data_IF_945149807738
#
_entry.id   IF_945149807738
#
_cell.length_a   1.000
_cell.length_b   1.000
_cell.length_c   1.000
_cell.angle_alpha   90.00
_cell.angle_beta   90.00
_cell.angle_gamma   90.00
#
_symmetry.space_group_name_H-M   'P 1'
#
loop_
_entity.id
_entity.type
_entity.pdbx_description
1 polymer ?
#
# COMPACT_ATOMS: atom_id res chain seq x y z
N UNK A 1 -32.02 -30.00 -14.93
CA UNK A 1 -31.04 -30.21 -14.51
C UNK A 1 -31.12 -32.01 -13.79
N UNK A 2 -30.27 -32.28 -13.82
CA UNK A 2 -30.19 -34.04 -13.76
C UNK A 2 -30.46 -34.12 -12.28
N UNK A 3 -31.41 -35.37 -11.54
CA UNK A 3 -31.61 -35.51 -10.29
C UNK A 3 -30.88 -35.08 -9.04
N UNK A 4 -29.79 -36.01 -9.18
CA UNK A 4 -28.28 -36.26 -8.50
C UNK A 4 -27.68 -34.68 -8.19
N UNK A 5 -27.68 -33.43 -9.16
CA UNK A 5 -27.23 -32.07 -8.95
C UNK A 5 -28.22 -31.51 -8.22
N UNK A 6 -29.09 -31.69 -8.48
CA UNK A 6 -30.53 -30.90 -7.65
C UNK A 6 -30.62 -31.83 -5.84
N UNK A 7 -30.31 -33.08 -5.60
CA UNK A 7 -29.95 -33.35 -4.02
C UNK A 7 -28.65 -33.48 -3.68
N UNK A 8 -27.91 -32.60 -4.25
CA UNK A 8 -26.44 -32.35 -3.87
C UNK A 8 -26.54 -30.76 -3.34
N UNK A 9 -27.30 -30.39 -4.64
CA UNK A 9 -27.69 -28.54 -3.82
C UNK A 9 -28.31 -28.91 -2.76
N UNK A 10 -29.71 -29.39 -2.67
CA UNK A 10 -30.62 -29.27 -1.95
C UNK A 10 -30.11 -29.92 -0.32
N UNK A 11 -29.21 -30.78 0.16
CA UNK A 11 -28.11 -30.70 1.09
C UNK A 11 -27.33 -29.37 1.45
N UNK A 12 -27.05 -28.93 0.42
CA UNK A 12 -25.70 -28.12 0.30
C UNK A 12 -26.44 -26.50 1.39
N UNK A 13 -27.71 -26.35 1.33
CA UNK A 13 -28.45 -24.92 1.63
C UNK A 13 -28.48 -25.01 3.08
N UNK A 14 -29.03 -26.37 3.26
CA UNK A 14 -29.58 -26.92 4.62
C UNK A 14 -28.58 -26.52 5.60
N UNK A 15 -27.31 -27.46 4.77
CA UNK A 15 -25.97 -27.50 5.86
C UNK A 15 -25.54 -26.06 6.11
N UNK A 16 -25.48 -25.13 5.01
CA UNK A 16 -25.13 -23.97 4.97
C UNK A 16 -25.62 -22.76 6.31
N UNK A 17 -27.04 -23.39 6.23
CA UNK A 17 -28.18 -22.35 6.72
C UNK A 17 -27.69 -22.93 8.42
N UNK A 18 -27.83 -23.93 9.01
CA UNK A 18 -26.97 -24.95 9.83
C UNK A 18 -26.05 -24.06 10.32
N UNK A 19 -24.91 -24.25 9.67
CA UNK A 19 -23.61 -23.60 10.04
C UNK A 19 -23.76 -22.46 10.22
N UNK A 20 -24.48 -21.12 9.65
CA UNK A 20 -24.66 -20.03 10.00
C UNK A 20 -25.48 -19.81 11.56
N UNK A 21 -26.74 -20.71 11.81
CA UNK A 21 -27.08 -20.66 12.44
C UNK A 21 -26.58 -21.32 13.84
N UNK A 22 -25.70 -22.49 13.91
CA UNK A 22 -25.14 -23.10 15.35
C UNK A 22 -23.82 -22.78 15.40
N UNK A 23 -22.91 -22.23 13.87
CA UNK A 23 -21.57 -22.31 14.26
C UNK A 23 -21.07 -20.40 14.66
N UNK A 24 -21.49 -20.22 13.77
CA UNK A 24 -21.54 -18.08 13.43
C UNK A 24 -22.55 -18.00 14.66
N UNK A 25 -23.89 -18.49 14.93
CA UNK A 25 -24.81 -18.19 16.22
C UNK A 25 -25.46 -16.65 15.54
N UNK A 26 -25.91 -16.55 14.00
CA UNK A 26 -26.10 -15.91 13.30
C UNK A 26 -27.80 -16.04 13.66
N UNK A 27 -28.86 -15.28 13.38
CA UNK A 27 -30.48 -15.09 12.87
C UNK A 27 -30.25 -15.26 11.36
N UNK A 28 -31.01 -16.40 10.99
CA UNK A 28 -31.42 -16.74 9.65
C UNK A 28 -32.45 -16.62 9.24
N UNK A 29 -32.89 -16.14 7.72
CA UNK A 29 -34.16 -16.49 7.28
C UNK A 29 -34.26 -16.88 5.72
N UNK A 30 -34.85 -17.78 4.95
CA UNK A 30 -34.78 -17.88 3.75
C UNK A 30 -35.25 -17.07 3.13
N UNK A 31 -34.70 -16.74 1.73
CA UNK A 31 -34.94 -15.39 1.08
C UNK A 31 -34.84 -16.08 -0.37
N UNK A 32 -35.56 -15.00 -1.52
CA UNK A 32 -36.25 -14.93 -3.00
C UNK A 32 -34.74 -14.90 -3.54
N UNK A 33 -34.58 -15.39 -4.43
CA UNK A 33 -33.63 -14.54 -5.81
C UNK A 33 -33.45 -13.03 -5.81
N UNK A 34 -34.83 -12.45 -6.07
CA UNK A 34 -34.96 -11.00 -5.64
C UNK A 34 -34.32 -10.52 -4.30
N UNK A 35 -33.94 -11.02 -3.70
CA UNK A 35 -33.63 -10.45 -2.23
C UNK A 35 -34.93 -10.63 -0.72
N UNK A 36 -35.93 -10.98 -1.58
CA UNK A 36 -37.26 -10.26 -0.22
C UNK A 36 -37.45 -12.15 0.18
N UNK A 37 -37.48 -11.81 1.59
CA UNK A 37 -37.95 -12.86 2.60
C UNK A 37 -39.00 -13.63 2.08
N UNK A 38 -39.09 -15.07 2.36
CA UNK A 38 -39.74 -15.60 2.16
C UNK A 38 -41.30 -16.06 3.24
N UNK A 39 -40.68 -15.52 4.48
CA UNK A 39 -41.63 -15.01 5.68
C UNK A 39 -41.91 -14.25 5.96
N UNK A 40 -42.91 -13.71 7.00
CA UNK A 40 -42.94 -12.68 8.01
C UNK A 40 -41.31 -12.19 9.05
N UNK A 41 -40.28 -11.82 9.12
CA UNK A 41 -39.32 -11.90 9.34
C UNK A 41 -39.03 -11.08 10.58
N UNK A 42 -39.90 -10.30 11.00
CA UNK A 42 -39.91 -9.42 12.07
C UNK A 42 -39.69 -10.02 13.42
N UNK A 43 -40.27 -11.27 13.87
CA UNK A 43 -40.02 -11.78 15.34
C UNK A 43 -38.63 -11.99 15.07
N UNK A 44 -37.59 -12.66 14.20
CA UNK A 44 -36.50 -13.61 14.26
C UNK A 44 -35.35 -11.91 14.38
N UNK A 45 -35.84 -10.82 14.21
CA UNK A 45 -35.18 -9.18 15.03
C UNK A 45 -34.60 -9.31 16.31
N UNK A 46 -35.80 -10.39 16.84
CA UNK A 46 -35.37 -10.50 18.61
C UNK A 46 -34.85 -11.51 18.86
N UNK A 47 -35.07 -12.70 18.15
CA UNK A 47 -35.08 -14.34 18.57
C UNK A 47 -34.47 -14.91 17.39
N UNK A 48 -33.41 -16.07 17.73
CA UNK A 48 -33.30 -16.59 16.58
C UNK A 48 -34.06 -18.00 16.13
N UNK A 49 -34.26 -18.31 15.09
CA UNK A 49 -35.38 -19.48 14.97
C UNK A 49 -34.60 -20.77 15.28
N UNK A 50 -35.88 -21.53 15.87
CA UNK A 50 -35.48 -22.89 16.17
C UNK A 50 -34.71 -23.53 15.02
N UNK A 51 -33.61 -24.52 15.21
CA UNK A 51 -32.97 -25.75 14.26
C UNK A 51 -34.18 -26.51 14.02
N UNK A 52 -34.90 -26.21 14.40
CA UNK A 52 -36.29 -27.50 14.25
C UNK A 52 -36.80 -26.79 12.76
N UNK A 53 -36.76 -25.65 13.12
CA UNK A 53 -37.80 -24.51 12.10
C UNK A 53 -36.95 -24.02 11.03
N UNK A 54 -35.45 -23.79 10.80
CA UNK A 54 -34.87 -24.18 10.25
C UNK A 54 -34.79 -25.38 9.04
N UNK A 55 -34.70 -26.06 9.62
CA UNK A 55 -34.37 -27.83 8.84
C UNK A 55 -36.06 -27.95 8.36
N UNK A 56 -37.07 -27.40 8.68
CA UNK A 56 -38.32 -27.13 7.78
C UNK A 56 -38.17 -26.45 6.80
N UNK A 57 -37.88 -25.28 7.01
CA UNK A 57 -37.49 -24.59 5.78
C UNK A 57 -37.32 -24.70 4.65
N UNK A 58 -35.94 -24.95 5.08
CA UNK A 58 -34.58 -25.90 4.05
C UNK A 58 -34.84 -27.24 3.41
N UNK A 59 -35.50 -27.94 4.11
CA UNK A 59 -35.84 -29.45 4.13
C UNK A 59 -36.89 -29.85 3.71
N UNK A 60 -37.83 -29.03 3.31
CA UNK A 60 -39.54 -29.22 3.21
C UNK A 60 -40.43 -27.65 2.29
N UNK A 61 -39.70 -26.68 2.40
CA UNK A 61 -41.16 -26.03 2.01
C UNK A 61 -40.27 -24.26 1.01
N UNK A 62 -39.12 -24.48 1.18
CA UNK A 62 -37.86 -23.29 0.32
C UNK A 62 -36.87 -24.55 0.26
N UNK A 63 -36.69 -25.34 -0.54
CA UNK A 63 -35.29 -26.13 -0.35
C UNK A 63 -33.87 -25.29 -0.87
N UNK A 64 -34.30 -24.38 -2.51
CA UNK A 64 -33.43 -23.56 -3.00
C UNK A 64 -33.34 -21.89 -2.74
N UNK A 65 -34.32 -21.83 -1.45
CA UNK A 65 -33.82 -20.62 -0.91
C UNK A 65 -32.51 -20.10 -0.88
N UNK A 66 -32.45 -18.77 -0.89
CA UNK A 66 -31.05 -18.23 -0.43
C UNK A 66 -31.73 -17.74 1.01
N UNK A 67 -30.00 -17.74 1.35
CA UNK A 67 -29.87 -17.45 3.20
C UNK A 67 -29.64 -15.95 3.26
N UNK A 68 -30.50 -14.83 3.84
CA UNK A 68 -30.49 -13.97 4.75
C UNK A 68 -29.65 -14.17 6.06
N UNK A 69 -28.96 -13.17 5.98
CA UNK A 69 -28.42 -13.43 7.79
C UNK A 69 -29.32 -11.59 8.19
N UNK A 70 -30.20 -12.18 9.25
CA UNK A 70 -30.73 -10.67 10.02
C UNK A 70 -29.36 -9.92 10.87
N UNK A 71 -29.18 -8.75 10.18
CA UNK A 71 -28.44 -7.96 11.34
C UNK A 71 -28.44 -7.30 11.97
N UNK A 72 -28.04 -6.54 13.70
CA UNK A 72 -27.96 -6.20 14.49
C UNK A 72 -28.11 -7.03 15.85
N UNK A 73 -28.43 -7.16 17.01
CA UNK A 73 -28.02 -7.77 17.87
C UNK A 73 -28.65 -8.91 17.96
N UNK A 74 -29.32 -9.28 17.52
CA UNK A 74 -29.94 -11.13 17.53
C UNK A 74 -28.72 -11.42 17.07
N UNK A 75 -27.89 -11.29 16.11
CA UNK A 75 -26.94 -11.96 15.28
C UNK A 75 -24.97 -11.07 15.59
N UNK A 76 -25.28 -10.47 16.13
CA UNK A 76 -24.19 -9.34 16.81
C UNK A 76 -23.41 -9.16 15.81
N UNK A 77 -23.83 -8.63 14.79
CA UNK A 77 -23.48 -8.48 13.61
C UNK A 77 -23.72 -6.97 12.80
N UNK A 78 -23.16 -5.84 12.26
CA UNK A 78 -23.39 -4.82 11.74
C UNK A 78 -23.08 -5.29 10.22
N UNK A 79 -22.82 -5.08 9.20
CA UNK A 79 -22.40 -4.70 7.58
C UNK A 79 -22.34 -3.57 7.07
N UNK A 80 -21.15 -3.50 6.33
CA UNK A 80 -20.90 -2.32 5.57
C UNK A 80 -21.21 -2.71 4.31
N UNK A 81 -22.35 -2.09 3.28
CA UNK A 81 -22.40 -2.50 2.35
C UNK A 81 -22.18 -2.01 1.41
N UNK A 82 -21.27 -1.97 0.60
CA UNK A 82 -20.81 -1.21 -0.91
C UNK A 82 -21.08 -1.40 -2.04
N UNK A 83 -21.83 -0.95 -2.54
CA UNK A 83 -22.25 -1.03 -3.98
C UNK A 83 -21.78 -0.90 -4.90
N UNK A 84 -20.52 0.26 -5.29
CA UNK A 84 -20.00 1.13 -5.74
C UNK A 84 -18.62 1.26 -5.75
N UNK A 85 -17.87 1.39 -7.28
CA UNK A 85 -16.55 1.84 -7.19
C UNK A 85 -15.84 2.68 -6.23
N UNK A 86 -17.05 4.18 -6.41
CA UNK A 86 -16.81 5.55 -5.65
C UNK A 86 -16.85 5.08 -3.95
N UNK A 87 -17.58 4.27 -3.24
CA UNK A 87 -17.89 3.83 -2.19
C UNK A 87 -16.46 3.08 -1.59
N UNK A 88 -16.20 2.07 -2.43
CA UNK A 88 -14.58 1.09 -2.23
C UNK A 88 -13.55 1.61 -1.94
N UNK A 89 -13.35 3.02 -2.90
CA UNK A 89 -12.57 4.36 -2.65
C UNK A 89 -12.15 4.69 -0.93
N UNK A 90 -13.43 5.36 -1.22
CA UNK A 90 -13.59 5.95 0.00
C UNK A 90 -13.60 5.09 1.82
N UNK A 91 -14.19 3.92 1.19
CA UNK A 91 -13.94 2.77 2.38
C UNK A 91 -12.24 2.66 2.63
N UNK A 92 -11.84 2.49 1.02
CA UNK A 92 -10.09 2.52 1.36
C UNK A 92 -9.62 2.99 2.32
N UNK A 93 -9.98 4.49 1.51
CA UNK A 93 -9.12 5.78 2.34
C UNK A 93 -8.93 5.98 3.77
N UNK A 94 -10.10 5.32 4.30
CA UNK A 94 -10.79 5.65 5.65
C UNK A 94 -10.56 4.40 6.64
N UNK A 95 -10.53 3.11 6.30
CA UNK A 95 -10.38 2.25 7.36
C UNK A 95 -8.79 2.46 7.45
N UNK A 96 -8.46 1.80 8.43
CA UNK A 96 -6.78 1.60 8.91
C UNK A 96 -6.49 -0.17 8.21
N UNK A 97 -5.35 0.66 7.47
CA UNK A 97 -4.81 -0.71 6.81
C UNK A 97 -4.72 -2.07 7.53
N UNK A 98 -4.32 -2.35 8.73
CA UNK A 98 -4.84 -2.98 9.80
C UNK A 98 -6.37 -3.82 10.12
N UNK A 99 -7.03 -3.67 9.73
CA UNK A 99 -8.34 -3.83 9.99
C UNK A 99 -8.50 -4.84 9.03
N UNK A 100 -9.48 -5.91 9.23
CA UNK A 100 -9.64 -6.87 8.67
C UNK A 100 -10.91 -7.87 9.09
N UNK A 101 -11.60 -7.92 8.13
CA UNK A 101 -12.80 -8.72 8.94
C UNK A 101 -13.41 -9.44 7.37
N UNK A 102 -14.28 -10.64 7.84
CA UNK A 102 -14.99 -11.23 6.96
C UNK A 102 -15.50 -10.14 5.83
N UNK A 103 -15.53 -11.01 4.64
CA UNK A 103 -15.96 -10.27 3.42
C UNK A 103 -16.70 -10.97 2.11
N UNK A 104 -17.60 -10.84 1.99
CA UNK A 104 -18.56 -10.81 0.62
C UNK A 104 -18.38 -10.48 -0.16
N UNK A 105 -18.05 -11.05 -1.49
CA UNK A 105 -17.94 -10.56 -2.73
C UNK A 105 -19.27 -10.64 -3.43
N UNK A 106 -20.12 -9.91 -3.88
CA UNK A 106 -21.81 -9.59 -4.42
C UNK A 106 -21.80 -9.96 -5.84
N UNK A 107 -22.98 -10.34 -6.44
CA UNK A 107 -23.17 -10.69 -7.83
C UNK A 107 -22.89 -9.54 -9.09
N UNK A 108 -23.30 -8.38 -8.19
CA UNK A 108 -22.85 -6.98 -8.24
C UNK A 108 -21.75 -6.41 -8.65
N UNK A 109 -20.49 -7.36 -8.13
CA UNK A 109 -19.48 -6.53 -7.96
C UNK A 109 -19.13 -6.03 -6.71
N UNK A 110 -20.22 -5.26 -6.15
CA UNK A 110 -19.64 -5.02 -4.39
C UNK A 110 -19.59 -5.84 -3.13
N UNK A 111 -19.48 -5.11 -2.47
CA UNK A 111 -19.09 -6.40 -0.91
C UNK A 111 -19.29 -5.68 0.08
N UNK A 112 -19.49 -7.14 1.01
CA UNK A 112 -20.06 -6.76 1.94
C UNK A 112 -18.93 -7.14 3.52
N UNK A 113 -18.88 -6.29 4.12
CA UNK A 113 -17.67 -6.30 5.04
C UNK A 113 -18.58 -6.87 6.69
N UNK A 114 -18.47 -7.79 7.16
CA UNK A 114 -18.84 -8.34 8.15
C UNK A 114 -18.36 -7.48 9.47
N UNK A 115 -18.56 -6.83 10.05
CA UNK A 115 -18.45 -6.31 11.31
C UNK A 115 -19.32 -6.84 12.59
N UNK A 116 -18.83 -6.64 13.68
CA UNK A 116 -19.13 -6.56 15.07
C UNK A 116 -20.33 -5.73 15.21
N UNK A 117 -21.55 -5.82 15.54
CA UNK A 117 -21.68 -5.37 16.68
C UNK A 117 -21.91 -4.49 17.46
N UNK A 118 -22.19 -2.72 17.27
CA UNK A 118 -22.25 -1.88 18.33
C UNK A 118 -23.35 -1.45 18.60
N UNK A 119 -24.15 -1.29 19.88
CA UNK A 119 -25.44 -0.26 20.40
C UNK A 119 -24.58 1.04 19.63
N UNK A 120 -25.92 1.48 19.03
CA UNK A 120 -26.04 2.96 18.43
C UNK A 120 -25.99 2.93 16.98
N UNK A 121 -24.95 1.63 16.54
CA UNK A 121 -25.44 1.93 14.92
C UNK A 121 -26.28 1.53 14.38
N UNK A 122 -27.20 2.47 13.77
CA UNK A 122 -28.43 2.27 12.70
C UNK A 122 -28.19 1.65 11.71
N UNK A 123 -29.33 1.11 10.78
CA UNK A 123 -29.32 0.74 9.46
C UNK A 123 -29.85 1.92 8.34
N UNK A 124 -28.31 2.54 8.04
CA UNK A 124 -28.50 3.45 7.22
C UNK A 124 -28.60 3.14 5.81
N UNK A 125 -29.15 3.78 4.79
CA UNK A 125 -28.64 3.43 3.22
C UNK A 125 -28.04 5.41 2.65
N UNK A 126 -27.29 4.78 2.06
CA UNK A 126 -26.52 6.06 1.35
C UNK A 126 -25.87 6.74 2.45
N UNK A 127 -25.06 6.36 3.47
CA UNK A 127 -24.46 7.36 4.40
C UNK A 127 -23.26 7.86 4.04
N UNK A 128 -22.97 7.04 2.97
CA UNK A 128 -21.83 7.50 1.58
C UNK A 128 -22.02 7.65 0.52
N UNK A 129 -22.11 8.13 -0.65
CA UNK A 129 -22.72 7.55 -2.26
C UNK A 129 -22.05 6.24 -2.47
N UNK A 130 -22.75 5.13 -2.62
CA UNK A 130 -22.96 4.02 -2.85
C UNK A 130 -21.95 3.09 -1.71
N UNK A 131 -22.82 3.19 -0.20
CA UNK A 131 -22.51 2.91 0.98
C UNK A 131 -23.50 2.91 1.85
N UNK A 132 -23.89 1.68 1.78
CA UNK A 132 -25.32 1.13 2.94
C UNK A 132 -24.77 0.46 4.40
N UNK A 133 -24.93 0.48 5.62
CA UNK A 133 -25.02 0.04 6.81
C UNK A 133 -26.11 -0.79 6.87
N UNK A 134 -26.06 -2.13 6.96
CA UNK A 134 -27.38 -3.03 7.36
C UNK A 134 -26.82 -3.56 8.67
N UNK A 135 -27.94 -3.16 10.18
CA UNK A 135 -26.96 -3.31 11.44
C UNK A 135 -28.60 -3.43 11.68
N UNK A 136 -29.26 -3.07 12.89
CA UNK A 136 -30.71 -3.23 14.07
C UNK A 136 -31.62 -2.96 12.63
N UNK A 137 -32.43 -3.87 12.45
CA UNK A 137 -33.69 -3.80 11.70
C UNK A 137 -33.49 -4.50 10.23
N UNK A 138 -32.22 -4.83 9.58
CA UNK A 138 -31.28 -4.87 8.28
C UNK A 138 -31.58 -6.67 8.20
N UNK A 139 -31.13 -6.65 7.08
CA UNK A 139 -30.74 -8.39 6.65
C UNK A 139 -29.56 -8.39 5.34
N UNK A 140 -28.88 -9.24 4.88
CA UNK A 140 -27.88 -9.63 4.03
C UNK A 140 -28.18 -10.84 3.55
N UNK A 141 -27.59 -11.13 2.26
CA UNK A 141 -27.57 -12.23 1.34
C UNK A 141 -26.44 -12.78 1.96
N UNK A 142 -26.04 -14.18 2.16
CA UNK A 142 -25.10 -14.35 2.51
C UNK A 142 -24.71 -15.85 1.88
N UNK A 143 -23.47 -16.00 1.59
CA UNK A 143 -22.60 -17.75 0.64
C UNK A 143 -23.46 -18.61 1.52
N UNK A 144 -23.47 -19.64 0.60
CA UNK A 144 -23.66 -20.08 -1.28
C UNK A 144 -24.57 -19.57 -1.59
N UNK A 145 -25.33 -18.91 -1.45
CA UNK A 145 -26.79 -17.78 -2.51
C UNK A 145 -26.23 -17.97 -3.87
N UNK A 146 -27.40 -17.43 -4.77
CA UNK A 146 -27.09 -16.96 -6.15
C UNK A 146 -28.29 -16.17 -6.37
N UNK A 147 -28.39 -15.83 -7.25
CA UNK A 147 -29.50 -14.81 -8.36
C UNK A 147 -29.25 -14.70 -9.74
N UNK A 148 -29.66 -13.97 -10.66
CA UNK A 148 -29.24 -14.34 -12.17
C UNK A 148 -27.81 -13.89 -12.36
N UNK A 149 -27.39 -12.87 -11.66
CA UNK A 149 -25.87 -11.72 -11.88
C UNK A 149 -25.05 -13.42 -11.44
N UNK A 150 -25.27 -13.79 -10.35
CA UNK A 150 -24.43 -14.79 -9.68
C UNK A 150 -24.15 -15.11 -8.31
N UNK A 151 -23.45 -15.55 -7.36
CA UNK A 151 -23.42 -16.46 -6.40
C UNK A 151 -22.62 -14.97 -5.33
N UNK A 152 -23.12 -15.14 -3.78
CA UNK A 152 -22.57 -14.26 -3.09
C UNK A 152 -21.70 -15.22 -2.43
N UNK A 153 -19.95 -15.26 -2.48
CA UNK A 153 -18.95 -15.63 -2.27
C UNK A 153 -18.19 -15.30 -1.18
N UNK A 154 -17.69 -15.88 -0.13
CA UNK A 154 -16.56 -15.25 0.50
C UNK A 154 -15.20 -15.06 -0.28
N UNK A 155 -14.98 -13.68 0.15
CA UNK A 155 -13.61 -13.52 -0.57
C UNK A 155 -12.31 -14.48 -0.15
N UNK A 156 -11.45 -14.84 -0.90
CA UNK A 156 -10.55 -15.65 -0.11
C UNK A 156 -9.57 -15.53 0.66
N UNK A 157 -9.42 -15.99 1.47
CA UNK A 157 -8.68 -15.58 2.90
C UNK A 157 -9.64 -14.98 3.66
N UNK A 158 -10.78 -14.36 3.51
CA UNK A 158 -11.58 -13.31 4.46
C UNK A 158 -12.75 -13.85 4.51
N UNK A 159 -12.83 -15.41 4.94
CA UNK A 159 -14.34 -16.62 5.43
C UNK A 159 -14.84 -16.13 6.91
N UNK A 160 -15.63 -16.26 6.98
CA UNK A 160 -15.70 -16.57 8.75
C UNK A 160 -15.72 -17.30 9.34
N UNK A 161 -14.94 -18.34 8.75
CA UNK A 161 -14.17 -19.29 9.33
C UNK A 161 -12.76 -18.71 9.57
N UNK A 162 -11.94 -18.22 8.86
CA UNK A 162 -11.19 -18.03 8.93
C UNK A 162 -10.64 -16.53 9.84
N UNK A 163 -11.50 -15.75 9.51
CA UNK A 163 -11.61 -14.31 10.35
C UNK A 163 -12.49 -14.39 11.38
N UNK A 164 -11.67 -13.42 12.98
CA UNK A 164 -12.77 -12.85 13.76
C UNK A 164 -13.52 -12.08 12.99
N UNK A 165 -14.39 -11.48 13.29
CA UNK A 165 -15.51 -10.48 13.07
C UNK A 165 -14.75 -9.31 14.07
N UNK A 166 -14.59 -8.18 13.34
CA UNK A 166 -13.75 -6.72 13.82
C UNK A 166 -15.22 -6.02 13.99
N UNK A 167 -14.43 -4.87 15.35
CA UNK A 167 -15.58 -4.00 15.29
C UNK A 167 -15.13 -3.40 13.86
N UNK A 168 -16.16 -2.29 13.82
CA UNK A 168 -16.02 -0.89 12.73
C UNK A 168 -15.06 0.04 13.30
N UNK A 169 -13.78 0.77 12.68
CA UNK A 169 -12.93 1.20 13.13
C UNK A 169 -13.35 2.69 13.53
N UNK A 170 -12.72 3.20 14.74
CA UNK A 170 -13.19 4.22 15.10
C UNK A 170 -13.04 5.38 13.84
N UNK A 171 -12.40 5.68 12.81
CA UNK A 171 -12.61 6.78 11.76
C UNK A 171 -13.72 6.56 10.69
N UNK A 172 -14.18 5.93 10.57
CA UNK A 172 -15.06 4.98 9.73
C UNK A 172 -16.58 4.99 10.79
N UNK A 173 -16.27 4.97 12.33
CA UNK A 173 -17.33 5.10 12.97
C UNK A 173 -17.60 6.88 13.15
N UNK A 174 -16.52 7.38 13.57
CA UNK A 174 -16.80 8.84 13.34
C UNK A 174 -17.34 9.41 12.11
N UNK A 175 -16.61 9.28 10.83
CA UNK A 175 -17.52 9.44 10.04
C UNK A 175 -19.00 9.35 9.41
N UNK A 176 -19.34 7.69 9.23
CA UNK A 176 -21.03 7.10 9.80
C UNK A 176 -21.42 8.13 10.86
N UNK A 177 -21.12 8.22 12.03
CA UNK A 177 -21.85 9.36 13.10
C UNK A 177 -22.04 10.93 12.58
N UNK A 178 -20.55 11.58 11.79
CA UNK A 178 -20.59 12.30 11.31
C UNK A 178 -21.61 12.47 10.18
N UNK A 179 -21.73 11.89 9.06
CA UNK A 179 -22.57 11.75 8.15
C UNK A 179 -24.02 11.68 8.62
N UNK A 180 -24.30 10.73 9.42
CA UNK A 180 -25.82 10.60 9.85
C UNK A 180 -26.61 11.65 10.60
N UNK A 181 -25.41 12.33 11.31
CA UNK A 181 -25.79 14.25 11.77
C UNK A 181 -25.77 14.96 10.65
N UNK A 182 -25.17 15.03 9.71
CA UNK A 182 -25.35 15.88 9.00
C UNK A 182 -26.44 15.81 7.65
N UNK A 183 -27.00 14.71 8.30
CA UNK A 183 -28.30 14.30 7.19
C UNK A 183 -29.64 14.90 8.17
N UNK A 184 -29.22 13.98 9.49
CA UNK A 184 -30.13 14.80 10.81
C UNK A 184 -30.15 16.03 10.19
N UNK A 185 -29.42 17.40 10.28
CA UNK A 185 -29.46 18.24 10.14
C UNK A 185 -30.00 18.99 8.42
N UNK A 186 -29.45 17.71 7.89
CA UNK A 186 -30.75 18.22 6.26
C UNK A 186 -32.23 17.75 6.56
N UNK A 187 -32.64 16.92 7.65
CA UNK A 187 -33.93 16.25 7.33
C UNK A 187 -34.15 17.03 8.65
N UNK A 188 -34.12 18.00 9.35
CA UNK A 188 -34.60 18.79 10.89
C UNK A 188 -34.99 19.78 10.40
N UNK A 189 -34.54 20.63 8.94
CA UNK A 189 -34.85 21.85 8.26
C UNK A 189 -36.41 21.75 8.05
N UNK A 190 -36.89 20.26 8.09
CA UNK A 190 -38.39 20.29 7.38
C UNK A 190 -39.40 19.74 8.43
N UNK A 191 -39.05 19.69 9.44
CA UNK A 191 -40.27 18.82 10.21
C UNK A 191 -40.36 19.57 12.08
N UNK A 192 -40.89 20.75 11.73
CA UNK A 192 -41.32 21.13 13.26
C UNK A 192 -41.43 20.96 14.41
N UNK A 193 -40.52 22.44 14.67
CA UNK A 193 -41.56 22.30 16.52
C UNK A 193 -42.62 21.09 17.46
N UNK A 194 -41.61 21.19 18.46
CA UNK A 194 -42.75 20.16 19.24
C UNK A 194 -42.40 19.01 19.44
N UNK A 195 -41.16 19.04 20.57
CA UNK A 195 -41.08 17.55 21.97
C UNK A 195 -40.27 17.64 22.69
N UNK A 196 -40.22 18.06 23.91
CA UNK A 196 -39.30 17.76 24.87
C UNK A 196 -39.05 16.17 24.70
N UNK A 197 -37.28 15.93 25.34
CA UNK A 197 -37.27 15.38 26.49
C UNK A 197 -36.90 13.87 26.38
N UNK A 198 -35.78 13.75 27.09
CA UNK A 198 -35.05 12.35 27.62
C UNK A 198 -34.34 11.58 27.04
N UNK A 199 -33.24 11.69 27.25
CA UNK A 199 -32.30 10.48 26.85
C UNK A 199 -30.60 10.37 25.95
N UNK A 200 -30.17 11.07 26.36
CA UNK A 200 -28.49 11.21 26.31
C UNK A 200 -27.44 10.43 27.24
N UNK A 201 -27.76 8.97 27.49
CA UNK A 201 -26.74 8.32 27.82
C UNK A 201 -26.79 6.64 27.00
N UNK A 202 -25.44 6.14 27.25
CA UNK A 202 -24.10 6.51 27.57
C UNK A 202 -23.34 5.58 26.49
N UNK A 203 -22.27 6.36 26.08
CA UNK A 203 -21.16 5.46 25.40
C UNK A 203 -20.01 5.14 26.47
N UNK A 204 -19.24 4.01 26.53
CA UNK A 204 -17.66 4.12 27.59
C UNK A 204 -17.71 4.46 28.80
N UNK A 205 -18.00 3.65 29.77
CA UNK A 205 -17.15 4.53 31.20
C UNK A 205 -15.97 4.42 31.57
N UNK A 206 -15.45 5.62 30.44
CA UNK A 206 -14.42 6.21 31.47
C UNK A 206 -14.95 7.55 31.72
N UNK A 207 -15.11 7.55 33.33
CA UNK A 207 -15.68 8.77 33.40
C UNK A 207 -14.48 9.84 32.84
N UNK A 208 -14.99 10.74 32.00
CA UNK A 208 -14.35 12.22 32.24
C UNK A 208 -14.09 12.80 33.51
N UNK A 209 -13.14 12.67 34.06
CA UNK A 209 -13.03 12.78 35.49
C UNK A 209 -12.53 14.33 35.52
N UNK A 210 -13.26 15.44 36.13
CA UNK A 210 -12.62 16.84 36.07
C UNK A 210 -12.67 17.13 37.49
N UNK A 211 -12.33 16.15 38.44
CA UNK A 211 -12.19 16.41 39.75
C UNK A 211 -10.81 16.92 39.72
N UNK A 212 -10.33 17.56 41.19
CA UNK A 212 -9.26 18.15 41.36
C UNK A 212 -8.20 16.88 41.76
N UNK A 213 -7.35 16.72 40.64
CA UNK A 213 -6.11 15.97 40.42
C UNK A 213 -6.23 15.21 39.42
N UNK A 214 -7.42 14.98 39.19
CA UNK A 214 -7.35 13.82 37.78
C UNK A 214 -7.90 14.88 36.39
N UNK A 215 -8.34 15.97 36.59
CA UNK A 215 -8.27 17.67 35.55
C UNK A 215 -7.39 17.49 34.38
N UNK A 216 -5.94 17.49 34.90
CA UNK A 216 -4.93 17.99 34.19
C UNK A 216 -5.08 16.58 32.88
N UNK A 217 -4.90 15.49 33.13
CA UNK A 217 -4.54 14.39 32.56
C UNK A 217 -6.06 14.41 31.88
N UNK A 218 -7.16 14.70 32.13
CA UNK A 218 -8.52 14.61 31.07
C UNK A 218 -8.01 15.79 30.15
N UNK A 219 -8.14 16.79 30.81
CA UNK A 219 -7.45 18.11 29.47
C UNK A 219 -6.55 17.61 28.70
N UNK A 220 -5.42 17.03 28.89
CA UNK A 220 -4.31 17.26 27.83
C UNK A 220 -4.94 15.84 26.62
N UNK A 221 -6.12 15.10 27.05
CA UNK A 221 -6.60 13.86 26.67
C UNK A 221 -7.61 14.45 25.85
N UNK A 222 -8.62 15.55 25.92
CA UNK A 222 -9.15 15.76 25.33
C UNK A 222 -8.80 16.51 24.41
N UNK A 223 -7.44 17.53 24.23
CA UNK A 223 -6.55 18.26 23.21
C UNK A 223 -5.94 17.25 22.42
N UNK A 224 -5.40 16.50 23.09
CA UNK A 224 -4.68 15.48 21.73
C UNK A 224 -6.46 14.81 20.93
N UNK A 225 -7.29 13.96 21.38
CA UNK A 225 -8.39 14.02 20.74
C UNK A 225 -8.80 14.80 19.90
N UNK A 226 -9.12 16.22 19.97
CA UNK A 226 -9.63 17.27 19.52
C UNK A 226 -8.32 17.33 17.92
N UNK A 227 -6.57 17.22 18.41
CA UNK A 227 -6.14 17.39 17.41
C UNK A 227 -6.11 16.11 16.55
N UNK A 228 -6.36 15.24 16.85
CA UNK A 228 -6.16 14.12 16.19
C UNK A 228 -8.15 13.87 15.44
N UNK A 229 -8.89 15.29 15.80
CA UNK A 229 -10.37 15.42 14.85
C UNK A 229 -9.87 16.71 14.35
N UNK A 230 -8.57 16.91 13.30
CA UNK A 230 -8.24 18.11 13.08
C UNK A 230 -9.00 19.56 13.56
N UNK A 231 -9.34 19.84 14.77
CA UNK A 231 -9.99 21.02 15.16
C UNK A 231 -8.58 21.60 14.98
N UNK A 232 -9.25 23.48 14.81
CA UNK A 232 -8.52 24.52 14.66
C UNK A 232 -7.55 24.73 16.36
N UNK A 233 -6.25 25.07 16.66
CA UNK A 233 -5.93 25.47 17.61
C UNK A 233 -7.11 26.19 18.29
N UNK A 234 -7.82 27.50 17.87
CA UNK A 234 -8.56 28.02 18.34
C UNK A 234 -9.84 27.23 18.59
N UNK A 235 -10.26 26.40 17.47
CA UNK A 235 -11.67 25.85 18.11
C UNK A 235 -10.99 24.90 19.67
N UNK A 236 -9.88 24.09 19.76
CA UNK A 236 -9.46 23.69 21.02
C UNK A 236 -9.31 24.40 22.09
N UNK A 237 -8.80 25.73 21.76
CA UNK A 237 -8.75 26.61 23.11
C UNK A 237 -10.08 26.82 23.72
N UNK A 238 -11.31 26.94 22.68
CA UNK A 238 -12.40 27.74 22.61
C UNK A 238 -13.57 26.73 23.94
N UNK A 239 -13.72 25.24 22.94
CA UNK A 239 -14.24 23.89 23.58
C UNK A 239 -13.69 23.91 25.15
N UNK A 240 -12.02 23.38 25.25
CA UNK A 240 -11.61 23.37 26.17
C UNK A 240 -11.74 24.74 27.61
N UNK A 241 -11.78 25.81 27.12
CA UNK A 241 -12.07 26.93 28.06
C UNK A 241 -13.71 26.50 28.53
N UNK A 242 -14.39 26.42 27.34
CA UNK A 242 -15.62 26.13 27.76
C UNK A 242 -16.07 24.90 28.88
N UNK A 243 -15.48 24.20 28.52
CA UNK A 243 -15.10 22.79 29.69
C UNK A 243 -14.97 23.17 31.02
N UNK A 244 -13.82 23.90 30.88
CA UNK A 244 -13.42 24.23 31.79
C UNK A 244 -14.27 24.81 33.07
N UNK A 245 -15.11 25.68 32.04
CA UNK A 245 -15.76 27.06 32.99
C UNK A 245 -17.25 26.37 33.47
N UNK A 246 -17.68 25.43 32.69
CA UNK A 246 -18.57 24.54 32.69
C UNK A 246 -19.02 23.30 34.12
N UNK A 247 -17.74 21.97 33.80
CA UNK A 247 -17.27 21.16 34.09
C UNK A 247 -16.13 20.66 35.60
N UNK A 248 -16.02 21.89 35.92
CA UNK A 248 -14.59 22.11 36.79
C UNK A 248 -14.98 23.10 37.73
N UNK A 249 -14.54 22.69 39.19
CA UNK A 249 -14.34 23.32 40.34
C UNK A 249 -13.58 23.25 41.37
N UNK A 250 -12.73 23.85 41.97
CA UNK A 250 -12.34 25.34 41.13
C UNK A 250 -11.66 25.20 39.30
N UNK A 251 -12.20 26.08 38.36
CA UNK A 251 -11.46 26.24 37.20
C UNK A 251 -10.04 26.13 37.22
N UNK A 252 -9.53 25.22 36.49
CA UNK A 252 -7.56 25.68 35.90
C UNK A 252 -7.86 27.30 35.59
N UNK A 253 -6.76 27.54 36.24
CA UNK A 253 -6.25 28.69 35.83
C UNK A 253 -5.62 28.62 34.22
N UNK A 254 -6.26 29.76 33.45
CA UNK A 254 -5.97 29.79 32.11
C UNK A 254 -4.62 29.26 31.61
N UNK A 255 -4.00 30.07 32.29
CA UNK A 255 -2.07 29.59 31.88
C UNK A 255 -2.18 27.81 32.26
N UNK A 256 -2.64 27.37 33.05
CA UNK A 256 -2.34 26.04 33.18
C UNK A 256 -2.74 25.27 31.98
N UNK A 257 -4.39 25.26 31.21
CA UNK A 257 -5.22 25.18 30.28
C UNK A 257 -4.35 25.10 28.63
N UNK A 258 -3.67 26.30 28.78
CA UNK A 258 -2.96 26.45 27.72
C UNK A 258 -1.31 25.93 27.84
N UNK A 259 -0.82 25.58 28.80
CA UNK A 259 0.03 24.47 28.92
C UNK A 259 -0.03 23.43 28.77
N UNK A 260 -1.18 22.44 29.12
CA UNK A 260 -1.68 21.23 28.44
C UNK A 260 -2.30 21.03 26.94
N UNK A 261 -3.22 22.29 26.64
CA UNK A 261 -3.07 22.47 25.23
C UNK A 261 -1.64 22.62 24.53
N UNK A 262 -0.44 22.87 25.29
CA UNK A 262 0.50 23.07 24.09
C UNK A 262 1.53 21.77 23.99
N UNK A 263 1.45 20.95 25.22
CA UNK A 263 1.61 19.80 25.23
C UNK A 263 1.11 18.72 24.54
N UNK A 264 0.06 18.92 24.30
CA UNK A 264 -0.70 17.86 23.28
C UNK A 264 -0.19 18.34 21.92
N UNK A 265 -0.06 19.19 21.93
CA UNK A 265 0.13 19.64 20.30
C UNK A 265 1.54 19.10 20.08
N UNK A 266 2.67 19.35 21.00
CA UNK A 266 4.03 18.70 21.01
C UNK A 266 4.26 17.60 20.72
N UNK A 267 3.31 16.67 21.86
CA UNK A 267 3.16 15.37 21.50
C UNK A 267 2.67 14.47 20.21
N UNK A 268 1.85 15.11 19.23
CA UNK A 268 0.89 15.38 18.10
C UNK A 268 1.56 15.41 17.12
N UNK A 269 2.64 16.47 17.37
CA UNK A 269 3.76 16.26 15.97
C UNK A 269 4.98 15.55 16.30
N UNK A 270 4.64 14.76 17.61
CA UNK A 270 5.86 13.77 17.57
C UNK A 270 5.84 11.83 17.24
N UNK A 271 4.56 11.71 17.24
CA UNK A 271 4.50 10.28 17.16
C UNK A 271 4.08 9.85 15.56
N UNK A 272 3.76 11.04 14.46
CA UNK A 272 3.71 10.66 13.55
C UNK A 272 5.18 10.44 12.36
N UNK A 273 5.65 9.96 13.09
CA UNK A 273 6.74 9.39 12.44
C UNK A 273 6.16 7.91 11.79
N UNK A 274 5.99 8.90 10.53
CA UNK A 274 5.24 7.65 9.32
C UNK A 274 6.17 6.54 8.88
N UNK A 275 6.26 5.66 9.47
CA UNK A 275 7.19 4.47 9.07
C UNK A 275 6.50 3.63 7.45
N UNK A 276 5.67 4.28 7.46
CA UNK A 276 4.60 4.16 5.50
C UNK A 276 5.95 4.99 5.04
N UNK A 277 5.85 5.98 5.50
CA UNK A 277 6.47 6.62 4.23
C UNK A 277 8.15 6.72 4.05
N UNK A 278 8.52 6.64 5.28
CA UNK A 278 9.72 6.41 5.78
C UNK A 278 10.63 4.53 5.03
N UNK A 279 9.72 3.96 5.30
CA UNK A 279 9.81 2.85 3.94
C UNK A 279 9.62 2.63 2.83
N UNK A 280 8.38 3.82 2.18
CA UNK A 280 8.73 4.02 0.89
C UNK A 280 10.06 4.93 0.09
N UNK A 281 10.63 5.91 0.95
CA UNK A 281 11.17 6.55 0.91
C UNK A 281 12.70 5.92 0.69
N UNK A 282 13.10 5.14 2.03
CA UNK A 282 14.15 3.80 2.00
C UNK A 282 13.91 2.98 0.85
N UNK A 283 12.70 2.46 0.20
CA UNK A 283 12.42 1.47 -0.90
C UNK A 283 12.98 2.46 -2.17
N UNK A 284 12.79 3.29 -2.38
CA UNK A 284 12.88 4.51 -3.86
C UNK A 284 14.69 4.82 -3.63
N UNK A 285 14.75 4.56 -2.34
CA UNK A 285 16.49 5.35 -2.29
C UNK A 285 17.57 4.04 -3.02
N UNK A 286 16.87 2.83 -1.87
CA UNK A 286 17.77 1.22 -2.61
C UNK A 286 17.15 0.96 -3.47
N UNK A 287 17.35 1.50 -4.56
CA UNK A 287 17.22 0.71 -6.25
C UNK A 287 18.27 -0.77 -5.60
N UNK A 288 17.81 -1.75 -6.48
CA UNK A 288 17.78 -3.42 -6.10
C UNK A 288 17.29 -4.25 -5.16
N UNK A 289 17.63 -5.14 -4.78
CA UNK A 289 17.74 -6.57 -4.31
C UNK A 289 17.88 -5.79 -2.61
N UNK A 290 16.82 -5.84 -1.43
CA UNK A 290 17.10 -5.95 -0.13
C UNK A 290 16.96 -7.05 0.46
N UNK A 291 17.28 -7.37 1.71
CA UNK A 291 16.68 -8.48 2.98
C UNK A 291 15.87 -7.44 3.48
N UNK A 292 14.58 -8.23 4.31
CA UNK A 292 14.16 -8.08 5.25
C UNK A 292 14.53 -7.43 6.89
N UNK A 293 16.08 -8.21 6.58
CA UNK A 293 16.80 -7.68 8.02
C UNK A 293 17.48 -6.35 7.96
N UNK A 294 17.79 -6.09 6.33
CA UNK A 294 18.52 -5.07 6.14
C UNK A 294 17.61 -3.43 6.26
N UNK A 295 16.45 -3.60 5.81
CA UNK A 295 15.53 -2.81 6.21
C UNK A 295 15.26 -2.51 7.99
N UNK A 296 14.83 -3.59 8.38
CA UNK A 296 14.61 -2.86 9.88
C UNK A 296 15.67 -2.69 10.45
N UNK A 297 16.88 -2.85 10.08
CA UNK A 297 17.85 -2.03 10.87
C UNK A 297 17.98 -1.01 10.53
N UNK A 298 17.92 -0.30 9.28
CA UNK A 298 18.05 0.79 8.60
C UNK A 298 17.22 1.83 9.43
N UNK A 299 16.01 1.34 9.74
CA UNK A 299 14.88 1.96 10.13
C UNK A 299 15.07 1.89 11.83
N UNK A 300 15.49 1.05 12.31
CA UNK A 300 15.34 0.60 13.62
C UNK A 300 14.36 0.56 13.89
N UNK A 301 13.67 -0.23 13.22
CA UNK A 301 12.33 -1.36 13.55
C UNK A 301 12.72 -2.60 14.31
N UNK A 302 11.95 -2.71 15.86
CA UNK A 302 12.81 -3.23 16.74
C UNK A 302 11.51 -3.89 17.68
N UNK A 303 10.11 -3.20 17.40
CA UNK A 303 9.42 -3.70 18.49
C UNK A 303 8.40 -4.79 17.49
N UNK A 304 7.93 -5.98 18.41
CA UNK A 304 6.80 -6.80 17.52
C UNK A 304 5.94 -6.05 16.58
N UNK A 305 5.42 -4.84 17.25
CA UNK A 305 4.43 -4.40 16.34
C UNK A 305 4.45 -3.46 15.57
N UNK A 306 5.73 -3.17 15.41
CA UNK A 306 6.53 -1.89 14.39
C UNK A 306 7.33 -3.46 13.24
N UNK A 307 7.31 -4.58 13.55
CA UNK A 307 7.54 -5.41 12.83
C UNK A 307 6.38 -6.09 12.40
N UNK A 308 5.32 -6.22 12.58
CA UNK A 308 4.36 -6.48 12.24
C UNK A 308 3.75 -5.50 10.92
N UNK A 309 3.32 -4.36 11.53
CA UNK A 309 3.35 -3.16 10.00
C UNK A 309 4.34 -3.08 9.13
N UNK A 310 5.54 -3.46 9.50
CA UNK A 310 6.58 -3.24 8.28
C UNK A 310 5.88 -4.57 7.32
N UNK A 311 5.27 -5.53 7.88
CA UNK A 311 5.05 -6.59 6.81
C UNK A 311 3.88 -6.44 6.31
N UNK A 312 3.27 -5.78 6.80
CA UNK A 312 2.03 -5.27 5.93
C UNK A 312 2.06 -3.75 4.61
N UNK A 313 3.29 -3.70 5.41
CA UNK A 313 3.73 -2.61 4.31
C UNK A 313 4.67 -2.76 3.21
N UNK A 314 5.35 -4.04 3.11
CA UNK A 314 6.01 -4.68 2.29
C UNK A 314 4.94 -5.20 1.03
N UNK A 315 3.87 -5.81 2.04
CA UNK A 315 2.94 -6.64 0.98
C UNK A 315 1.66 -5.66 -0.10
N UNK A 316 1.82 -4.23 0.56
CA UNK A 316 1.03 -3.44 -0.49
C UNK A 316 1.98 -3.13 -1.37
N UNK A 317 3.26 -2.51 -0.99
CA UNK A 317 4.36 -2.41 -2.30
C UNK A 317 4.54 -3.21 -3.52
N UNK A 318 4.33 -4.88 -2.81
CA UNK A 318 4.10 -5.71 -3.87
C UNK A 318 2.71 -5.29 -4.63
N UNK A 319 1.76 -5.46 -3.91
CA UNK A 319 0.60 -5.41 -5.23
C UNK A 319 0.37 -3.93 -5.78
N UNK A 320 1.07 -3.05 -5.05
CA UNK A 320 1.53 -1.80 -6.23
C UNK A 320 2.40 -1.93 -7.11
N UNK A 321 2.99 -3.04 -7.09
CA UNK A 321 4.06 -3.46 -8.07
C UNK A 321 5.37 -2.55 -7.97
N UNK A 322 5.73 -1.99 -6.50
CA UNK A 322 6.68 -1.46 -5.96
C UNK A 322 7.60 -2.23 -5.52
N UNK A 323 7.42 -3.11 -5.56
CA UNK A 323 8.28 -4.21 -4.84
C UNK A 323 8.09 -5.86 -5.49
N UNK A 324 8.99 -6.67 -5.78
CA UNK A 324 8.86 -7.82 -5.96
C UNK A 324 9.32 -8.89 -5.30
N UNK A 325 8.87 -9.75 -4.66
CA UNK A 325 9.72 -10.90 -4.06
C UNK A 325 10.31 -11.57 -4.51
N UNK A 326 11.40 -12.14 -4.17
CA UNK A 326 12.68 -12.83 -4.39
C UNK A 326 12.22 -14.65 -4.63
N UNK A 327 12.33 -14.92 -5.81
CA UNK A 327 11.67 -16.17 -6.42
C UNK A 327 12.25 -17.38 -5.17
N UNK A 328 13.33 -17.34 -4.86
CA UNK A 328 14.51 -17.70 -4.05
C UNK A 328 14.63 -18.12 -2.55
N UNK A 329 14.48 -16.86 -2.43
CA UNK A 329 14.79 -16.49 -1.10
C UNK A 329 13.48 -15.92 -0.64
N UNK A 330 12.91 -16.08 0.39
CA UNK A 330 11.31 -15.63 1.27
C UNK A 330 11.48 -14.59 1.73
N UNK A 331 12.49 -13.91 2.58
CA UNK A 331 13.17 -12.76 2.99
C UNK A 331 14.06 -11.21 2.37
N UNK A 332 13.71 -11.86 1.06
CA UNK A 332 14.20 -10.60 -0.07
C UNK A 332 13.30 -9.91 -0.94
N UNK A 333 13.41 -8.91 -1.16
CA UNK A 333 12.72 -8.20 -1.84
C UNK A 333 13.56 -6.85 -2.94
N UNK A 334 13.00 -6.72 -3.79
CA UNK A 334 13.34 -6.18 -5.12
C UNK A 334 12.22 -4.68 -5.50
N UNK A 335 13.42 -3.70 -5.43
CA UNK A 335 12.80 -2.76 -5.64
C UNK A 335 12.23 -2.57 -7.50
N UNK A 336 11.13 -2.28 -7.52
CA UNK A 336 10.47 -1.81 -9.08
C UNK A 336 10.78 0.04 -8.55
N UNK A 337 11.64 0.42 -10.05
CA UNK A 337 11.60 1.43 -10.14
C UNK A 337 10.33 1.95 -11.35
N UNK A 338 9.64 2.84 -11.04
CA UNK A 338 8.08 2.89 -12.01
C UNK A 338 8.87 3.87 -12.51
N UNK A 339 9.32 4.36 -13.15
CA UNK A 339 10.35 5.55 -13.88
C UNK A 339 10.67 4.58 -14.82
N UNK A 340 10.02 4.31 -15.83
CA UNK A 340 9.63 3.66 -17.26
C UNK A 340 9.08 4.46 -18.31
N UNK A 341 10.63 5.49 -18.30
CA UNK A 341 10.42 6.66 -19.57
C UNK A 341 9.87 5.47 -20.81
N UNK A 342 9.16 6.16 -21.55
CA UNK A 342 8.56 6.20 -22.84
C UNK A 342 9.73 6.59 -23.51
N UNK A 343 9.97 5.74 -24.39
CA UNK A 343 11.30 6.11 -25.94
C UNK A 343 10.39 6.43 -26.73
N UNK A 344 10.37 8.15 -26.62
CA UNK A 344 9.81 8.79 -27.69
C UNK A 344 10.50 8.77 -29.03
N UNK A 345 10.63 8.34 -29.65
CA UNK A 345 11.53 7.84 -30.67
C UNK A 345 11.26 8.78 -31.94
N UNK A 346 10.01 9.24 -31.91
CA UNK A 346 9.57 10.33 -32.85
C UNK A 346 9.95 11.83 -32.77
N UNK A 347 10.62 11.92 -31.65
CA UNK A 347 10.85 13.56 -31.33
C UNK A 347 12.44 12.89 -31.10
N UNK A 348 13.24 12.19 -31.37
CA UNK A 348 14.59 11.71 -31.53
C UNK A 348 14.97 13.04 -32.58
N UNK A 349 16.14 13.97 -32.43
CA UNK A 349 17.10 14.34 -33.47
C UNK A 349 18.30 13.48 -33.59
N UNK A 350 18.63 13.81 -34.73
CA UNK A 350 19.98 12.76 -35.01
C UNK A 350 21.18 13.16 -34.46
N UNK A 351 21.46 12.54 -33.76
CA UNK A 351 22.00 12.89 -32.27
C UNK A 351 24.06 11.78 -32.56
N UNK A 352 23.91 11.52 -33.85
CA UNK A 352 25.11 10.31 -33.97
C UNK A 352 25.97 11.00 -33.80
N UNK A 353 27.21 10.17 -32.67
CA UNK A 353 28.79 10.43 -32.21
C UNK A 353 29.64 10.02 -33.07
N UNK A 354 30.05 10.69 -33.75
CA UNK A 354 31.24 10.52 -34.80
C UNK A 354 32.34 10.02 -34.25
N UNK A 355 33.22 9.32 -34.42
CA UNK A 355 34.32 8.67 -34.27
C UNK A 355 34.63 7.98 -35.34
N UNK A 356 36.50 8.68 -35.75
CA UNK A 356 36.88 7.90 -36.98
C UNK A 356 37.41 6.30 -36.34
N UNK A 357 37.43 5.17 -37.09
CA UNK A 357 37.70 4.08 -36.32
C UNK A 357 38.58 3.78 -37.17
N UNK A 358 39.54 2.62 -36.96
CA UNK A 358 40.34 1.89 -37.68
C UNK A 358 39.71 0.98 -38.86
N UNK A 359 40.27 1.08 -40.51
CA UNK A 359 39.97 0.32 -41.09
C UNK A 359 38.00 0.69 -41.93
N UNK A 360 37.59 2.13 -41.53
CA UNK A 360 36.89 3.36 -42.29
C UNK A 360 35.75 2.11 -41.69
N UNK A 361 35.65 1.80 -40.31
CA UNK A 361 34.58 1.11 -39.89
C UNK A 361 33.46 1.77 -39.29
N UNK A 362 33.87 3.10 -39.21
CA UNK A 362 32.61 4.55 -39.24
C UNK A 362 31.33 4.42 -40.38
N UNK A 363 32.04 4.10 -41.49
CA UNK A 363 31.33 4.05 -42.76
C UNK A 363 29.73 2.92 -42.78
N UNK A 364 29.99 1.82 -41.79
CA UNK A 364 29.81 0.01 -41.92
C UNK A 364 28.59 0.24 -40.59
N UNK A 365 29.27 0.95 -39.24
CA UNK A 365 28.76 1.35 -38.50
C UNK A 365 28.40 2.91 -37.58
N UNK A 366 26.90 3.14 -37.53
CA UNK A 366 27.09 4.21 -36.81
C UNK A 366 27.12 4.57 -35.37
N UNK A 367 27.51 5.31 -34.58
CA UNK A 367 27.37 5.45 -32.86
C UNK A 367 26.74 6.60 -32.40
N UNK A 368 25.87 6.28 -31.53
CA UNK A 368 25.21 7.34 -30.53
C UNK A 368 25.34 7.25 -29.24
N UNK A 369 25.25 8.53 -28.50
CA UNK A 369 25.24 8.62 -27.28
C UNK A 369 24.93 7.43 -26.39
N UNK A 370 26.17 7.16 -24.97
CA UNK A 370 25.99 5.61 -24.30
C UNK A 370 26.40 4.55 -24.94
N UNK A 371 26.81 4.60 -26.16
CA UNK A 371 27.26 3.02 -26.91
C UNK A 371 28.56 2.92 -26.03
N UNK A 372 28.41 1.32 -26.18
CA UNK A 372 29.71 0.68 -25.57
C UNK A 372 30.07 -0.25 -26.60
N UNK A 373 31.22 -0.20 -26.60
CA UNK A 373 32.44 -1.03 -27.81
C UNK A 373 33.24 -2.12 -26.70
N UNK A 374 32.86 -3.32 -27.50
CA UNK A 374 33.55 -4.60 -26.77
C UNK A 374 34.66 -4.79 -27.85
N UNK A 375 35.92 -4.38 -27.48
CA UNK A 375 36.80 -5.48 -28.29
C UNK A 375 37.39 -6.67 -27.87
N UNK A 376 36.83 -7.90 -28.22
CA UNK A 376 37.50 -9.04 -28.17
C UNK A 376 38.33 -9.68 -29.14
N UNK A 377 39.01 -10.49 -28.39
CA UNK A 377 40.38 -10.85 -28.91
C UNK A 377 41.15 -12.05 -28.02
N UNK A 378 42.12 -12.71 -29.05
CA UNK A 378 43.11 -13.70 -27.92
C UNK A 378 44.07 -12.57 -27.44
N UNK A 379 44.83 -13.26 -26.36
CA UNK A 379 46.26 -12.65 -25.97
C UNK A 379 46.92 -11.98 -27.08
N UNK A 380 47.67 -11.03 -26.75
CA UNK A 380 48.90 -10.62 -27.77
C UNK A 380 47.92 -9.92 -29.18
N UNK A 381 46.76 -10.23 -29.49
CA UNK A 381 46.22 -9.58 -30.33
C UNK A 381 46.15 -8.24 -31.06
N UNK A 382 46.96 -7.24 -30.07
CA UNK A 382 47.14 -5.63 -30.53
C UNK A 382 46.34 -5.31 -30.17
N UNK A 383 45.08 -5.82 -29.06
CA UNK A 383 43.94 -5.33 -28.71
C UNK A 383 44.41 -3.22 -27.86
N UNK A 384 45.31 -3.70 -26.82
CA UNK A 384 45.62 -2.53 -26.45
C UNK A 384 46.54 -1.24 -27.47
N UNK A 385 47.34 -1.70 -28.34
CA UNK A 385 47.66 -1.11 -29.34
C UNK A 385 46.65 -0.10 -30.43
N UNK A 386 45.65 -1.07 -30.69
CA UNK A 386 44.09 -0.44 -31.09
C UNK A 386 43.26 0.56 -30.16
N UNK A 387 43.15 0.52 -29.03
CA UNK A 387 42.90 1.36 -28.18
C UNK A 387 43.74 2.24 -27.87
N UNK A 388 45.00 2.26 -27.26
CA UNK A 388 45.92 3.72 -27.68
C UNK A 388 45.54 4.28 -28.98
N UNK A 389 45.87 3.81 -30.17
CA UNK A 389 45.67 4.58 -30.67
C UNK A 389 44.40 5.24 -31.49
N UNK A 390 43.23 4.50 -30.56
CA UNK A 390 41.76 5.09 -30.73
C UNK A 390 41.97 6.11 -30.04
N UNK A 391 42.08 6.18 -28.71
CA UNK A 391 42.40 7.51 -28.02
C UNK A 391 43.19 8.65 -28.69
N UNK A 392 44.47 8.21 -29.58
CA UNK A 392 44.57 9.54 -30.37
C UNK A 392 44.00 10.23 -31.22
N UNK A 393 43.28 9.23 -31.84
CA UNK A 393 42.34 10.08 -32.63
C UNK A 393 40.94 10.68 -32.01
N UNK A 394 40.72 9.81 -31.14
CA UNK A 394 39.72 10.72 -30.39
C UNK A 394 40.00 12.78 -30.13
N UNK A 395 41.41 12.67 -29.36
CA UNK A 395 42.28 13.73 -29.12
C UNK A 395 41.62 14.62 -30.33
N UNK A 396 42.05 14.21 -31.47
CA UNK A 396 41.94 14.95 -33.17
C UNK A 396 40.59 15.06 -33.27
N UNK A 397 39.92 14.81 -32.89
CA UNK A 397 38.16 15.22 -32.71
C UNK A 397 37.78 15.97 -31.78
N UNK A 398 38.95 15.97 -31.11
CA UNK A 398 38.47 16.92 -30.01
C UNK A 398 37.77 16.76 -28.58
N UNK A 399 37.81 15.37 -29.01
CA UNK A 399 37.42 14.32 -27.79
C UNK A 399 38.00 14.81 -26.57
N UNK A 400 37.45 14.60 -25.48
CA UNK A 400 37.78 14.36 -23.76
C UNK A 400 38.10 12.71 -23.72
N UNK A 401 39.78 12.32 -23.73
CA UNK A 401 39.62 10.83 -23.52
C UNK A 401 40.37 10.88 -21.44
N UNK A 402 39.56 9.34 -21.28
CA UNK A 402 39.72 8.99 -20.36
C UNK A 402 40.38 7.62 -20.32
N UNK A 403 41.35 6.79 -20.45
CA UNK A 403 42.29 5.80 -20.11
C UNK A 403 42.46 5.05 -18.89
N UNK A 404 41.68 3.56 -18.47
CA UNK A 404 41.62 2.93 -17.26
C UNK A 404 42.42 2.19 -17.36
N UNK A 405 43.67 1.91 -17.07
CA UNK A 405 44.61 0.17 -17.06
C UNK A 405 44.81 -0.20 -15.85
N UNK A 406 44.07 -1.59 -16.14
CA UNK A 406 44.31 -2.46 -14.61
C UNK A 406 45.89 -3.16 -14.80
N UNK A 407 46.73 -3.34 -16.06
CA UNK A 407 48.17 -4.20 -15.83
C UNK A 407 49.38 -2.67 -15.52
N UNK A 408 49.06 -1.78 -16.83
CA UNK A 408 49.85 -1.10 -16.87
C UNK A 408 50.35 0.01 -16.17
N UNK A 409 51.49 -0.16 -15.95
CA UNK A 409 52.82 1.06 -14.88
C UNK A 409 52.83 1.86 -15.75
N UNK A 410 53.52 3.61 -15.33
CA UNK A 410 53.91 4.13 -15.97
C UNK A 410 55.45 4.01 -17.31
N UNK A 411 55.62 3.14 -16.66
CA UNK A 411 57.03 2.38 -17.66
C UNK A 411 56.83 1.63 -18.78
N UNK A 412 56.04 1.23 -18.39
CA UNK A 412 55.26 -0.25 -19.85
C UNK A 412 54.41 0.85 -20.87
N UNK A 413 53.41 1.58 -20.01
CA UNK A 413 52.37 3.12 -20.90
C UNK A 413 53.59 3.60 -22.06
N UNK A 414 54.68 4.07 -21.04
CA UNK A 414 55.70 4.60 -21.93
C UNK A 414 56.41 4.09 -22.94
N UNK A 415 56.75 2.62 -22.81
CA UNK A 415 56.98 2.17 -23.50
C UNK A 415 56.53 1.46 -24.85
N UNK A 416 54.99 1.02 -24.59
CA UNK A 416 53.88 1.03 -25.65
C UNK A 416 53.87 2.55 -26.35
N UNK A 417 53.35 3.54 -26.04
CA UNK A 417 53.73 4.75 -26.57
C UNK A 417 54.41 5.11 -27.57
N UNK A 418 55.66 4.83 -27.56
CA UNK A 418 57.14 4.71 -27.99
C UNK A 418 56.81 3.66 -29.31
N UNK A 419 56.24 3.05 -29.09
CA UNK A 419 56.17 1.89 -30.42
C UNK A 419 54.92 2.47 -31.59
N UNK A 420 53.86 3.40 -30.89
CA UNK A 420 53.14 4.13 -31.81
C UNK A 420 53.59 5.03 -32.83
N UNK A 421 53.04 4.78 -34.40
CA UNK A 421 53.56 5.11 -35.29
C UNK A 421 53.21 6.95 -35.28
N UNK A 422 54.82 7.74 -35.44
CA UNK A 422 54.94 9.09 -35.17
C UNK A 422 54.40 9.32 -33.92
N UNK A 423 55.16 8.67 -32.66
CA UNK A 423 54.45 9.19 -31.11
C UNK A 423 54.65 10.88 -30.48
N UNK A 424 53.76 11.62 -30.26
CA UNK A 424 53.42 12.67 -29.70
C UNK A 424 52.92 12.75 -28.31
N UNK A 425 54.42 12.36 -27.44
CA UNK A 425 53.92 12.63 -26.26
C UNK A 425 52.80 14.21 -25.74
N UNK A 426 53.10 14.95 -26.20
CA UNK A 426 52.60 16.32 -25.88
C UNK A 426 51.12 16.09 -26.05
N UNK A 427 50.80 15.77 -26.94
CA UNK A 427 48.88 14.95 -27.52
C UNK A 427 48.70 14.18 -26.81
N UNK A 428 49.17 12.69 -26.61
CA UNK A 428 48.92 11.76 -25.62
C UNK A 428 49.05 11.94 -23.99
N UNK A 429 49.66 13.12 -23.59
CA UNK A 429 49.59 13.70 -22.72
C UNK A 429 48.01 14.52 -22.08
N UNK A 430 47.77 14.87 -22.92
CA UNK A 430 46.23 15.43 -22.87
C UNK A 430 44.79 14.15 -22.28
N UNK A 431 45.30 12.99 -22.61
CA UNK A 431 44.89 12.08 -22.30
C UNK A 431 45.18 11.22 -20.90
N UNK A 432 43.66 11.29 -20.15
CA UNK A 432 43.82 11.01 -18.21
C UNK A 432 43.88 9.56 -17.94
N UNK A 433 45.07 9.36 -18.57
CA UNK A 433 45.63 7.94 -17.65
C UNK A 433 45.28 7.82 -16.63
N UNK A 434 44.61 6.74 -15.85
CA UNK A 434 44.58 6.44 -14.64
C UNK A 434 44.34 4.40 -14.44
N UNK A 435 45.18 3.94 -12.96
CA UNK A 435 45.26 3.32 -12.91
C UNK A 435 43.83 2.30 -12.29
N UNK A 436 43.25 1.83 -12.88
CA UNK A 436 42.21 0.94 -12.24
C UNK A 436 41.71 0.05 -12.82
N UNK A 437 41.25 -1.06 -11.71
CA UNK A 437 41.10 -2.58 -12.02
C UNK A 437 39.11 -2.94 -11.60
N UNK A 438 38.58 -2.63 -11.14
CA UNK A 438 37.03 -2.40 -10.68
C UNK A 438 36.64 -0.99 -10.45
N UNK A 439 35.00 -0.81 -10.30
CA UNK A 439 34.68 -0.10 -9.65
C UNK A 439 34.69 0.98 -10.80
N UNK A 440 34.91 0.96 -11.84
CA UNK A 440 34.88 1.60 -13.31
C UNK A 440 33.94 2.77 -12.99
N UNK A 441 32.49 2.67 -13.06
CA UNK A 441 31.32 3.75 -13.18
C UNK A 441 32.32 5.23 -12.58
N UNK A 442 32.99 5.23 -11.14
CA UNK A 442 33.39 5.70 -10.55
C UNK A 442 34.10 6.83 -10.84
N UNK A 443 34.83 6.25 -11.93
CA UNK A 443 35.46 7.70 -13.05
C UNK A 443 35.56 8.02 -14.28
N UNK A 444 34.61 7.31 -15.05
CA UNK A 444 34.03 7.54 -15.99
C UNK A 444 33.27 9.26 -16.13
N UNK A 445 33.79 9.80 -17.46
CA UNK A 445 33.35 10.92 -17.57
C UNK A 445 32.51 11.00 -18.41
N UNK A 446 31.04 10.97 -17.87
CA UNK A 446 29.83 11.22 -18.52
C UNK A 446 29.69 11.57 -19.78
N UNK A 447 30.53 12.80 -20.45
CA UNK A 447 30.73 13.27 -21.74
C UNK A 447 32.11 13.09 -22.62
N UNK A 448 32.16 12.10 -21.87
CA UNK A 448 34.06 12.07 -22.45
C UNK A 448 34.06 10.68 -23.55
N UNK A 449 35.19 10.42 -24.02
CA UNK A 449 35.66 8.71 -24.77
C UNK A 449 36.32 8.41 -23.44
N UNK A 450 35.74 7.29 -23.20
CA UNK A 450 36.17 6.19 -22.10
C UNK A 450 36.90 5.07 -22.39
N UNK A 451 37.75 4.62 -22.00
CA UNK A 451 38.98 3.33 -22.50
C UNK A 451 39.26 2.39 -21.08
N UNK A 452 38.71 1.39 -21.34
CA UNK A 452 39.28 0.32 -20.34
C UNK A 452 39.74 -0.99 -20.45
N UNK A 453 41.09 -1.19 -20.32
CA UNK A 453 42.35 -1.47 -20.69
C UNK A 453 42.86 -2.36 -19.69
N UNK A 454 42.34 -3.59 -19.08
CA UNK A 454 41.48 -4.45 -20.19
C UNK A 454 40.19 -4.57 -18.96
N UNK A 455 39.60 -5.38 -19.53
CA UNK A 455 38.26 -5.44 -18.42
C UNK A 455 38.11 -6.82 -17.65
N UNK A 456 38.72 -7.06 -16.49
CA UNK A 456 38.89 -8.10 -16.23
C UNK A 456 37.98 -9.33 -15.64
N UNK A 457 37.78 -10.70 -17.02
CA UNK A 457 36.99 -11.53 -16.41
C UNK A 457 37.70 -12.45 -15.66
N UNK A 458 36.75 -12.13 -14.42
CA UNK A 458 36.93 -13.47 -13.25
C UNK A 458 35.66 -14.44 -14.01
N UNK A 459 36.20 -15.65 -12.95
CA UNK A 459 35.11 -16.95 -13.33
C UNK A 459 33.98 -16.49 -13.40
N UNK A 460 33.35 -15.20 -12.71
CA UNK A 460 31.38 -15.20 -12.40
C UNK A 460 31.47 -14.24 -13.84
N UNK A 461 31.21 -14.76 -15.00
CA UNK A 461 30.85 -13.76 -15.93
C UNK A 461 29.88 -12.81 -16.17
N UNK A 462 28.66 -12.77 -15.42
CA UNK A 462 27.62 -13.00 -15.14
C UNK A 462 27.83 -11.15 -14.28
N UNK A 463 28.74 -10.68 -13.43
CA UNK A 463 29.52 -9.81 -12.98
C UNK A 463 29.92 -8.70 -14.15
N UNK A 464 30.31 -9.16 -15.43
CA UNK A 464 30.46 -8.40 -16.92
C UNK A 464 29.29 -7.38 -16.58
N UNK A 465 28.13 -8.24 -17.10
CA UNK A 465 26.92 -7.54 -18.04
C UNK A 465 26.56 -6.32 -16.51
N UNK A 466 26.82 -7.09 -15.27
CA UNK A 466 25.91 -5.92 -14.33
C UNK A 466 26.95 -4.57 -14.00
N UNK A 467 28.74 -4.69 -14.83
CA UNK A 467 29.29 -3.62 -13.84
C UNK A 467 29.15 -2.78 -15.95
N UNK A 468 29.18 -3.52 -17.02
CA UNK A 468 28.59 -2.74 -17.99
C UNK A 468 27.37 -1.63 -18.28
N UNK A 469 26.50 -2.64 -17.58
CA UNK A 469 25.24 -1.64 -17.22
C UNK A 469 25.43 -0.53 -16.22
N UNK A 470 26.63 -0.51 -14.80
CA UNK A 470 26.44 0.81 -14.32
C UNK A 470 27.70 1.48 -15.40
N UNK A 471 28.23 1.38 -15.89
CA UNK A 471 29.02 2.02 -16.84
C UNK A 471 27.63 2.79 -17.90
N UNK A 472 27.53 1.94 -18.78
CA UNK A 472 26.33 2.32 -19.49
C UNK A 472 25.15 3.65 -18.61
N UNK A 473 24.97 3.50 -17.71
CA UNK A 473 23.95 4.23 -16.49
C UNK A 473 24.63 5.73 -16.21
N UNK A 474 25.96 6.01 -16.15
CA UNK A 474 26.83 6.79 -16.30
C UNK A 474 27.09 7.74 -17.50
N UNK A 475 27.09 7.15 -18.72
CA UNK A 475 27.12 7.77 -19.85
C UNK A 475 26.03 8.94 -20.26
N UNK A 476 26.07 9.96 -20.93
CA UNK A 476 24.87 10.80 -21.23
C UNK A 476 24.75 10.60 -22.68
#
# INVERSE_FOLDING_TARGET
MPEGAIQQMENKQLEAALFYLNKCNFSIIPAQPDKRPYIQWQEFQKQKPPESVVRKWWGEQYKFANIAIITGKVSGLTVLDVDTQAGKQLLEEKLPDSWLTPIVDTPGGGEHFYCRYEEGITNAVRFIDGCDIRSEGGYVIAPPSSDARGGWKWRKGCKITELEISTIPAQVLTFILHSLKSISNKINTRYIEGARDSSLQSVTKRYMDFSEGTRDETFFHLATRLIHGHATIEEIEQILSLINSKCTNPPLPEKQLREKIASAIKRAETHERNLSQEILDWVRYNSGTFSVTECEQALQIVTKEQKANRRVIFHRLVEKGLLVKDAVRASVYRAIDPTLEEIKWWEAQDSEFKMRFFFDLQEYVKLYPKNIIVLAGSPNAGKTALMLNLARRSLQEDYKVTYLSSEMDATELKVRLELMDNPDFNEMKKVKFLMRNRDFPDVIDPDGVNIIDFFEITDRFYLIAEELKRIWNKLK
#
